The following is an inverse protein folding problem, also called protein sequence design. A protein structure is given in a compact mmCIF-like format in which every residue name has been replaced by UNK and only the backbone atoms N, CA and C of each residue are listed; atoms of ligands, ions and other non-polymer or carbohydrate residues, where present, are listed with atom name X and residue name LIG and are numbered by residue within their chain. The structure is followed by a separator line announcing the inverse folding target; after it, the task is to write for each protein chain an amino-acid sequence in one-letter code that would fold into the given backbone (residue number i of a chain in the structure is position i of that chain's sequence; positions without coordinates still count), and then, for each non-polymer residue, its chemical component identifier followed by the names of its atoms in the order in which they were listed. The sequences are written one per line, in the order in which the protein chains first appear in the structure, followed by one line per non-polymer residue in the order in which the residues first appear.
data_IF_032178089842
#
_entry.id   IF_032178089842
#
_cell.length_a   1.000
_cell.length_b   1.000
_cell.length_c   1.000
_cell.angle_alpha   90.00
_cell.angle_beta   90.00
_cell.angle_gamma   90.00
#
_symmetry.space_group_name_H-M   'P 1'
#
loop_
_entity.id
_entity.type
_entity.pdbx_description
1 polymer ?
#
# COMPACT_ATOMS: atom_id res chain seq x y z
N UNK A 1 71.16 8.65 44.66
CA UNK A 1 69.61 8.70 43.77
C UNK A 1 68.96 7.49 43.42
N UNK A 2 68.62 6.87 44.30
CA UNK A 2 67.09 6.38 43.36
C UNK A 2 65.77 6.53 43.98
N UNK A 3 65.23 6.47 43.06
CA UNK A 3 63.57 6.79 42.71
C UNK A 3 62.88 4.90 43.30
N UNK A 4 61.72 5.25 44.15
CA UNK A 4 60.77 4.49 44.20
C UNK A 4 59.26 5.41 44.08
N UNK A 5 58.45 4.93 44.38
CA UNK A 5 56.88 5.43 43.96
C UNK A 5 55.97 4.18 43.75
N UNK A 6 55.00 3.82 44.09
CA UNK A 6 54.01 4.53 45.02
C UNK A 6 52.75 3.48 46.16
N UNK A 7 52.03 3.92 46.38
CA UNK A 7 50.69 3.43 47.09
C UNK A 7 49.59 4.01 47.34
N UNK A 8 48.84 4.59 45.83
CA UNK A 8 47.47 5.13 46.11
C UNK A 8 46.32 4.22 46.36
N UNK A 9 45.84 4.33 47.30
CA UNK A 9 44.39 3.21 47.37
C UNK A 9 43.25 3.45 46.60
N UNK A 10 42.81 2.25 45.97
CA UNK A 10 41.88 2.57 44.70
C UNK A 10 40.44 2.43 45.84
N UNK A 11 39.46 3.22 45.90
CA UNK A 11 38.43 3.65 46.54
C UNK A 11 37.44 2.93 45.56
N UNK A 12 36.80 1.77 46.20
CA UNK A 12 35.14 1.12 45.51
C UNK A 12 34.43 1.57 45.49
N UNK A 13 33.65 2.59 44.65
CA UNK A 13 32.27 3.07 44.92
C UNK A 13 31.53 2.45 44.33
N UNK A 14 30.48 1.51 44.90
CA UNK A 14 29.80 0.83 44.25
C UNK A 14 28.97 1.48 44.25
N UNK A 15 28.18 2.37 42.55
CA UNK A 15 27.09 2.52 42.02
C UNK A 15 26.25 2.32 41.69
N UNK A 16 25.07 1.79 42.19
CA UNK A 16 24.01 1.06 42.17
C UNK A 16 23.28 1.84 41.14
N UNK A 17 23.22 1.33 39.69
CA UNK A 17 22.65 1.57 38.48
C UNK A 17 20.88 0.64 38.90
N UNK A 18 20.41 2.06 39.45
CA UNK A 18 19.10 1.86 39.17
C UNK A 18 18.77 1.53 37.60
N UNK A 19 18.71 1.01 37.27
CA UNK A 19 17.88 0.52 35.45
C UNK A 19 16.16 0.19 35.85
N UNK A 20 16.01 1.90 35.71
CA UNK A 20 14.78 1.79 34.90
C UNK A 20 14.44 1.27 33.59
N UNK A 21 14.15 0.14 33.76
CA UNK A 21 13.02 -0.29 32.31
C UNK A 21 12.13 0.96 31.87
N UNK A 22 12.78 1.79 30.88
CA UNK A 22 12.34 2.60 29.89
C UNK A 22 11.75 1.15 29.09
N UNK A 23 10.33 1.24 29.28
CA UNK A 23 9.24 0.54 28.64
C UNK A 23 9.58 1.81 27.33
N UNK A 24 10.43 1.21 26.01
CA UNK A 24 10.67 1.87 24.80
C UNK A 24 8.99 0.90 24.15
N UNK A 25 8.33 1.98 24.12
CA UNK A 25 7.19 1.61 23.23
C UNK A 25 7.83 1.75 21.95
N UNK A 26 7.70 0.58 21.68
CA UNK A 26 8.11 0.04 20.08
C UNK A 26 6.80 0.72 19.79
N UNK A 27 7.35 2.06 18.68
CA UNK A 27 6.25 2.43 17.70
C UNK A 27 6.49 1.12 16.63
N UNK A 28 5.52 0.73 16.70
CA UNK A 28 4.82 -0.32 15.98
C UNK A 28 5.12 -0.15 14.82
N UNK A 29 6.16 -1.02 14.23
CA UNK A 29 6.16 -0.53 12.47
C UNK A 29 5.37 -0.10 11.53
N UNK A 30 4.98 0.83 10.85
CA UNK A 30 4.05 0.79 9.82
C UNK A 30 3.32 -0.41 9.44
N UNK A 31 1.96 -0.32 10.07
CA UNK A 31 1.35 -1.90 9.94
C UNK A 31 1.39 -1.87 8.22
N UNK A 32 1.98 -3.37 7.89
CA UNK A 32 1.76 -4.07 6.43
C UNK A 32 0.57 -3.48 5.94
N UNK A 33 0.65 -2.91 4.86
CA UNK A 33 -0.16 -1.86 4.50
C UNK A 33 -1.03 -3.11 3.70
N UNK A 34 -1.08 -4.74 3.41
CA UNK A 34 -1.18 -6.11 2.88
C UNK A 34 -1.86 -6.54 4.03
N UNK A 35 -1.98 -6.59 5.13
CA UNK A 35 -2.02 -7.42 6.60
C UNK A 35 -3.59 -7.28 6.83
N UNK A 36 -4.18 -8.67 7.03
CA UNK A 36 -5.82 -8.08 8.07
C UNK A 36 -5.92 -6.66 8.67
N UNK A 37 -4.92 -6.82 9.52
CA UNK A 37 -5.23 -5.28 10.01
C UNK A 37 -4.47 -3.82 9.59
N UNK A 38 -4.36 -4.03 8.22
CA UNK A 38 -4.50 -2.90 7.52
C UNK A 38 -5.16 -2.55 6.90
N UNK A 39 -5.18 -1.26 6.24
CA UNK A 39 -6.30 -0.76 5.97
C UNK A 39 -6.39 -1.06 3.89
N UNK A 40 -6.33 -1.99 4.45
CA UNK A 40 -6.89 -2.78 3.13
C UNK A 40 -7.83 -3.85 2.68
N UNK A 41 -9.18 -3.23 1.60
CA UNK A 41 -9.73 -4.92 1.62
C UNK A 41 -9.23 -5.72 0.68
N UNK A 42 -9.57 -7.42 1.36
CA UNK A 42 -9.10 -8.15 -0.01
C UNK A 42 -10.34 -8.53 -0.50
N UNK A 43 -10.84 -8.03 -2.31
CA UNK A 43 -11.80 -8.37 -3.04
C UNK A 43 -10.87 -9.46 -3.98
N UNK A 44 -10.90 -10.79 -4.30
CA UNK A 44 -10.39 -11.95 -5.14
C UNK A 44 -9.18 -11.60 -5.16
N UNK A 45 -7.82 -11.17 -4.26
CA UNK A 45 -6.55 -10.53 -4.58
C UNK A 45 -6.06 -10.90 -2.96
N UNK A 46 -5.18 -11.55 -3.64
CA UNK A 46 -3.92 -12.33 -2.32
C UNK A 46 -2.83 -11.31 -1.61
N UNK A 47 -2.72 -11.26 -0.48
CA UNK A 47 -2.04 -10.51 -0.03
C UNK A 47 -0.41 -10.38 -0.22
N UNK A 48 0.17 -11.30 -1.09
CA UNK A 48 1.39 -11.48 -1.68
C UNK A 48 1.02 -10.78 -2.95
N UNK A 49 0.01 -10.59 -3.82
CA UNK A 49 -0.34 -9.62 -4.80
C UNK A 49 -0.27 -7.91 -4.31
N UNK A 50 -0.92 -7.94 -3.64
CA UNK A 50 -0.99 -6.84 -2.95
C UNK A 50 0.59 -6.32 -2.61
N UNK A 51 1.46 -6.93 -1.96
CA UNK A 51 2.70 -6.82 -1.61
C UNK A 51 3.49 -6.36 -2.91
N UNK A 52 3.41 -7.72 -3.40
CA UNK A 52 3.74 -7.32 -5.05
C UNK A 52 3.40 -5.73 -5.70
N UNK A 53 2.43 -5.30 -5.67
CA UNK A 53 1.83 -3.92 -6.15
C UNK A 53 3.17 -3.17 -4.78
N UNK A 54 2.63 -2.98 -3.88
CA UNK A 54 3.20 -1.97 -3.11
C UNK A 54 4.42 -2.15 -3.07
N UNK A 55 5.34 -3.12 -3.65
CA UNK A 55 6.64 -3.25 -3.73
C UNK A 55 6.94 -2.24 -4.95
N UNK A 56 6.08 -2.27 -6.12
CA UNK A 56 6.45 -1.23 -7.12
C UNK A 56 6.38 -0.20 -6.95
N UNK A 57 5.32 0.17 -5.86
CA UNK A 57 4.68 1.32 -6.06
C UNK A 57 6.18 2.00 -4.99
N UNK A 58 6.34 1.52 -4.08
CA UNK A 58 7.97 1.97 -3.40
C UNK A 58 9.02 1.84 -4.46
N UNK A 59 8.92 1.00 -5.49
CA UNK A 59 10.36 1.19 -5.83
C UNK A 59 10.28 2.40 -7.11
N UNK A 60 8.92 3.04 -7.41
CA UNK A 60 8.65 4.00 -8.05
C UNK A 60 8.32 3.22 -9.85
N UNK A 61 8.00 1.96 -9.77
CA UNK A 61 7.48 1.50 -11.20
C UNK A 61 6.39 1.59 -11.74
N UNK A 62 5.73 2.37 -11.25
CA UNK A 62 4.31 2.84 -11.48
C UNK A 62 4.32 3.77 -12.90
N UNK A 63 3.97 3.63 -13.69
CA UNK A 63 3.85 4.02 -14.75
C UNK A 63 2.50 5.47 -14.71
N UNK A 64 2.80 6.68 -14.87
CA UNK A 64 1.90 8.01 -14.84
C UNK A 64 1.17 8.23 -16.12
N UNK A 65 0.48 8.09 -16.74
CA UNK A 65 -0.02 8.07 -18.35
C UNK A 65 -2.06 8.37 -18.30
N UNK A 66 -2.38 9.23 -17.93
CA UNK A 66 -3.71 9.87 -18.14
C UNK A 66 -4.37 9.18 -19.83
N UNK A 67 -3.90 8.18 -20.56
CA UNK A 67 -4.79 8.41 -21.44
C UNK A 67 -4.88 6.83 -21.45
N UNK A 68 -4.32 5.83 -20.61
CA UNK A 68 -4.68 4.46 -20.48
C UNK A 68 -4.77 4.52 -18.73
N UNK A 69 -4.65 5.28 -18.04
CA UNK A 69 -4.99 4.99 -16.59
C UNK A 69 -6.45 4.68 -16.43
N UNK A 70 -6.76 3.83 -14.97
CA UNK A 70 -8.04 3.83 -14.79
C UNK A 70 -8.96 5.20 -14.43
N UNK A 71 -10.32 5.81 -14.64
CA UNK A 71 -10.89 7.28 -14.52
C UNK A 71 -11.94 7.16 -13.45
N UNK A 72 -11.87 7.58 -12.46
CA UNK A 72 -13.54 7.16 -11.92
C UNK A 72 -14.38 8.10 -12.27
N UNK A 73 -15.48 7.55 -12.35
CA UNK A 73 -16.59 7.72 -13.12
C UNK A 73 -17.89 8.03 -12.39
N UNK A 74 -17.58 7.63 -11.07
CA UNK A 74 -18.75 7.72 -9.84
C UNK A 74 -17.86 7.83 -8.62
N UNK A 75 -18.25 8.24 -7.92
CA UNK A 75 -18.47 9.75 -7.61
C UNK A 75 -17.76 10.40 -8.68
N UNK A 76 -18.20 11.28 -9.65
CA UNK A 76 -17.38 12.49 -10.57
C UNK A 76 -16.24 13.63 -9.59
N UNK A 77 -15.22 13.03 -10.31
CA UNK A 77 -14.06 14.35 -9.71
C UNK A 77 -14.71 15.91 -9.45
N UNK A 78 -14.53 15.99 -7.65
CA UNK A 78 -15.11 17.43 -7.57
C UNK A 78 -16.58 17.43 -7.08
N UNK A 79 -17.03 15.98 -7.14
CA UNK A 79 -18.40 16.10 -6.55
C UNK A 79 -18.86 15.97 -4.98
N UNK A 80 -19.41 16.56 -4.50
CA UNK A 80 -19.84 16.44 -2.85
C UNK A 80 -20.33 15.02 -3.22
N UNK A 81 -20.64 13.88 -2.00
CA UNK A 81 -21.54 12.61 -2.39
C UNK A 81 -21.52 13.03 -0.29
N UNK A 82 -22.96 12.33 -0.69
CA UNK A 82 -23.77 12.12 0.72
C UNK A 82 -23.59 10.93 1.41
N UNK A 83 -23.45 11.34 2.68
CA UNK A 83 -22.54 10.98 3.74
C UNK A 83 -23.37 9.08 4.15
N UNK A 84 -24.96 9.18 3.16
CA UNK A 84 -25.97 8.41 3.31
C UNK A 84 -26.96 8.46 1.92
N UNK A 85 -27.26 7.53 1.60
CA UNK A 85 -26.84 6.19 1.11
C UNK A 85 -25.41 6.10 0.60
N UNK A 86 -24.14 4.89 1.25
CA UNK A 86 -22.79 4.49 0.89
C UNK A 86 -22.75 4.70 -0.35
N UNK A 87 -22.11 5.55 -1.51
CA UNK A 87 -22.42 5.05 -2.80
C UNK A 87 -21.44 3.98 -3.19
N UNK A 88 -21.65 3.73 -4.51
CA UNK A 88 -20.89 2.63 -5.33
C UNK A 88 -19.72 3.55 -6.01
N UNK A 89 -19.02 3.17 -5.76
CA UNK A 89 -17.80 3.89 -6.99
C UNK A 89 -18.14 3.22 -8.22
N UNK A 90 -17.45 3.58 -9.13
CA UNK A 90 -17.32 3.02 -10.33
C UNK A 90 -16.38 3.69 -11.34
N UNK A 91 -15.01 3.37 -12.11
CA UNK A 91 -14.58 3.65 -13.14
C UNK A 91 -14.43 2.88 -14.06
N UNK A 92 -13.39 3.52 -15.39
CA UNK A 92 -13.22 2.83 -16.52
C UNK A 92 -11.99 2.08 -16.17
N UNK A 93 -11.28 0.49 -16.87
CA UNK A 93 -10.27 -0.46 -16.57
C UNK A 93 -8.97 0.38 -16.64
N UNK A 94 -8.90 1.18 -17.42
CA UNK A 94 -7.60 1.77 -17.62
C UNK A 94 -6.78 0.82 -18.70
N UNK A 95 -5.77 0.79 -19.18
CA UNK A 95 -4.87 -0.15 -20.33
C UNK A 95 -3.36 -0.12 -19.58
N UNK A 96 -3.13 -2.02 -19.43
CA UNK A 96 -2.08 -1.83 -19.10
C UNK A 96 -1.10 -2.48 -19.91
N UNK A 97 -0.67 -1.61 -20.98
CA UNK A 97 0.38 -1.97 -22.04
C UNK A 97 1.43 -3.90 -21.77
N UNK A 98 1.62 -4.28 -22.42
CA UNK A 98 3.01 -5.50 -22.85
C UNK A 98 3.88 -5.07 -23.38
N UNK A 99 5.21 -5.10 -22.78
CA UNK A 99 6.12 -4.67 -23.75
C UNK A 99 6.76 -5.65 -24.56
N UNK A 100 7.21 -5.72 -25.78
CA UNK A 100 7.48 -7.09 -26.49
C UNK A 100 8.32 -8.11 -25.80
N UNK A 101 9.15 -7.65 -24.95
CA UNK A 101 9.97 -8.16 -24.10
C UNK A 101 9.79 -9.26 -23.38
N UNK A 102 8.09 -9.82 -23.22
CA UNK A 102 7.95 -10.65 -21.87
C UNK A 102 7.95 -11.87 -22.69
N UNK A 103 8.43 -12.34 -24.11
CA UNK A 103 8.68 -13.47 -24.06
C UNK A 103 9.92 -14.10 -23.54
N UNK A 104 11.00 -12.89 -23.51
CA UNK A 104 12.70 -13.42 -23.10
C UNK A 104 12.50 -13.48 -21.74
N UNK A 105 11.91 -12.44 -21.45
CA UNK A 105 11.69 -12.46 -19.62
C UNK A 105 11.11 -13.72 -19.20
N UNK A 106 9.86 -14.22 -19.53
CA UNK A 106 9.03 -15.21 -19.55
C UNK A 106 10.09 -16.60 -19.39
N UNK A 107 11.01 -16.67 -20.47
CA UNK A 107 11.95 -17.55 -20.36
C UNK A 107 13.03 -17.92 -19.80
N UNK A 108 13.21 -16.91 -19.32
CA UNK A 108 14.11 -16.61 -17.97
C UNK A 108 14.38 -17.03 -16.39
N UNK A 109 13.03 -16.90 -15.85
CA UNK A 109 11.76 -16.93 -15.25
C UNK A 109 11.35 -18.24 -14.76
N UNK A 110 11.80 -19.30 -14.37
CA UNK A 110 11.46 -20.61 -14.74
C UNK A 110 11.29 -20.84 -12.90
N UNK A 111 10.53 -20.02 -12.12
CA UNK A 111 10.40 -20.72 -10.71
C UNK A 111 8.55 -20.17 -9.96
N UNK A 112 8.01 -21.65 -10.25
CA UNK A 112 6.63 -21.49 -9.82
C UNK A 112 6.48 -21.58 -8.22
N UNK A 113 6.83 -20.53 -7.90
CA UNK A 113 6.50 -20.09 -6.35
C UNK A 113 4.59 -20.63 -6.01
N UNK A 114 4.76 -21.79 -5.18
CA UNK A 114 3.84 -21.88 -4.49
C UNK A 114 3.05 -21.02 -3.48
N UNK A 115 2.09 -20.47 -3.71
CA UNK A 115 1.27 -19.44 -2.46
C UNK A 115 0.31 -20.38 -1.68
N UNK A 116 0.86 -20.02 -0.55
CA UNK A 116 -0.23 -20.36 0.45
C UNK A 116 -1.82 -19.97 0.22
N UNK A 117 -2.03 -18.44 -0.46
CA UNK A 117 -3.10 -18.14 -0.07
C UNK A 117 -4.21 -17.94 -1.26
N UNK A 118 -3.71 -18.77 -2.55
CA UNK A 118 -4.34 -19.03 -3.57
C UNK A 118 -3.66 -18.24 -4.82
N UNK A 119 -4.09 -17.67 -5.79
CA UNK A 119 -3.16 -17.32 -7.07
C UNK A 119 -4.29 -15.80 -7.61
N UNK A 120 -3.68 -15.10 -7.58
CA UNK A 120 -4.03 -13.66 -8.28
C UNK A 120 -3.61 -13.51 -9.86
N UNK A 121 -4.67 -13.77 -10.85
CA UNK A 121 -3.96 -13.55 -12.18
C UNK A 121 -5.24 -12.68 -12.70
N UNK A 122 -4.82 -11.88 -14.02
CA UNK A 122 -5.19 -10.64 -14.81
C UNK A 122 -5.14 -9.59 -14.70
N UNK A 123 -6.32 -8.61 -15.07
CA UNK A 123 -6.41 -7.24 -14.64
C UNK A 123 -6.95 -6.99 -13.56
N UNK A 124 -6.46 -6.42 -12.45
CA UNK A 124 -6.75 -5.63 -11.03
C UNK A 124 -6.52 -4.12 -11.04
N UNK A 125 -7.66 -4.04 -10.30
CA UNK A 125 -7.50 -2.45 -10.25
C UNK A 125 -7.45 -1.91 -8.27
N UNK A 126 -6.19 -1.11 -8.64
CA UNK A 126 -6.08 -0.51 -6.74
C UNK A 126 -6.18 0.41 -7.07
N UNK A 127 -7.49 0.90 -6.19
CA UNK A 127 -7.86 2.37 -5.62
C UNK A 127 -7.23 2.38 -4.26
N UNK A 128 -6.70 3.61 -4.34
CA UNK A 128 -6.04 4.34 -2.41
C UNK A 128 -6.74 5.47 -2.52
N UNK A 129 -7.48 5.49 -1.73
CA UNK A 129 -8.03 6.84 -0.85
C UNK A 129 -6.79 7.28 0.45
N UNK A 130 -6.68 8.73 0.13
CA UNK A 130 -5.96 9.55 0.74
C UNK A 130 -6.81 10.75 1.29
N UNK A 131 -6.55 11.35 2.49
CA UNK A 131 -6.71 12.73 2.78
C UNK A 131 -6.58 13.82 2.91
N UNK A 132 -6.46 14.86 2.26
CA UNK A 132 -5.47 16.30 2.31
C UNK A 132 -4.60 16.67 2.44
N UNK A 133 -4.02 15.45 3.42
CA UNK A 133 -2.76 15.48 4.56
C UNK A 133 -1.76 14.30 3.32
N UNK A 134 -2.06 13.49 2.33
CA UNK A 134 -1.90 12.40 1.69
C UNK A 134 -1.64 11.27 2.80
N UNK A 135 -1.90 11.02 4.10
CA UNK A 135 -2.36 10.26 4.65
C UNK A 135 -3.09 9.20 3.94
N UNK A 136 -3.01 7.47 3.70
CA UNK A 136 -3.58 6.51 3.39
C UNK A 136 -4.76 6.52 4.30
N UNK A 137 -5.77 6.05 3.91
CA UNK A 137 -7.16 6.24 4.60
C UNK A 137 -7.60 4.86 3.75
N UNK A 138 -7.39 4.38 3.47
CA UNK A 138 -8.22 2.47 2.71
C UNK A 138 -7.64 2.82 1.01
N UNK A 139 -7.29 1.33 0.70
CA UNK A 139 -6.62 0.38 -0.22
C UNK A 139 -7.76 -0.54 -0.74
N UNK A 140 -8.21 -0.87 -2.22
CA UNK A 140 -9.14 -1.75 -2.29
C UNK A 140 -8.17 -2.44 -3.71
N UNK A 141 -7.75 -4.08 -3.58
CA UNK A 141 -7.71 -4.70 -4.70
C UNK A 141 -8.61 -5.43 -5.17
N UNK A 142 -9.37 -5.02 -6.36
CA UNK A 142 -10.24 -5.87 -7.13
C UNK A 142 -10.60 -5.99 -8.49
N UNK A 143 -10.63 -7.28 -9.22
CA UNK A 143 -10.84 -7.47 -10.70
C UNK A 143 -12.40 -6.73 -11.12
N UNK A 144 -13.12 -6.24 -10.58
CA UNK A 144 -14.09 -5.53 -10.54
C UNK A 144 -13.41 -4.26 -10.81
N UNK A 145 -14.37 -3.32 -11.74
CA UNK A 145 -14.57 -2.00 -12.30
C UNK A 145 -15.54 -1.23 -11.14
N UNK A 146 -16.03 -1.49 -10.03
CA UNK A 146 -16.99 -1.47 -9.09
C UNK A 146 -16.54 -1.41 -7.82
N UNK A 147 -16.78 -1.15 -6.79
CA UNK A 147 -16.64 -1.18 -5.31
C UNK A 147 -18.00 -0.63 -4.87
N UNK A 148 -18.20 -0.83 -3.49
CA UNK A 148 -19.13 -0.53 -2.51
C UNK A 148 -18.68 -0.87 -1.08
N UNK A 149 -18.21 0.37 -0.25
CA UNK A 149 -16.84 0.74 1.34
C UNK A 149 -17.83 0.22 2.01
N UNK A 150 -17.71 -0.89 2.55
CA UNK A 150 -18.13 -1.56 4.14
C UNK A 150 -18.24 -0.20 5.18
N UNK A 151 -18.95 -0.43 6.34
CA UNK A 151 -19.33 0.62 7.06
C UNK A 151 -18.25 0.81 7.52
N UNK A 152 -17.37 0.44 7.93
CA UNK A 152 -16.07 0.71 8.94
C UNK A 152 -15.29 1.70 7.55
N UNK A 153 -14.52 1.52 6.58
CA UNK A 153 -14.41 1.97 5.75
C UNK A 153 -15.01 3.51 5.35
N UNK A 154 -16.29 3.32 5.09
CA UNK A 154 -17.19 4.28 4.61
C UNK A 154 -17.00 5.36 5.81
N UNK A 155 -17.07 5.27 7.22
CA UNK A 155 -17.36 5.88 8.30
C UNK A 155 -15.51 6.82 8.32
N UNK A 156 -14.54 6.24 7.76
CA UNK A 156 -13.04 6.32 7.99
C UNK A 156 -13.12 6.92 6.94
N UNK A 157 -13.76 7.29 5.82
CA UNK A 157 -13.84 7.91 4.78
C UNK A 157 -14.48 9.53 4.66
N UNK A 158 -15.52 8.78 5.50
CA UNK A 158 -16.67 9.78 6.09
C UNK A 158 -16.05 11.23 6.98
N UNK A 159 -15.11 10.78 8.13
CA UNK A 159 -14.66 11.26 8.91
C UNK A 159 -13.21 12.19 8.37
N UNK A 160 -12.75 12.10 7.21
CA UNK A 160 -11.59 12.79 6.55
C UNK A 160 -12.17 14.27 5.82
N UNK A 161 -13.64 14.05 5.01
CA UNK A 161 -14.40 15.17 4.74
C UNK A 161 -14.13 15.12 3.78
N UNK A 162 -12.75 15.55 3.12
CA UNK A 162 -12.22 15.80 1.79
C UNK A 162 -11.32 14.41 1.28
N UNK A 163 -11.46 13.99 0.47
CA UNK A 163 -11.18 12.48 -0.31
C UNK A 163 -10.42 12.49 -1.11
N UNK A 164 -9.25 12.25 -1.46
CA UNK A 164 -8.54 11.75 -2.95
C UNK A 164 -8.47 10.40 -3.15
N UNK A 165 -9.02 9.97 -4.77
CA UNK A 165 -8.71 8.48 -5.01
C UNK A 165 -7.50 8.61 -6.29
N UNK A 166 -6.50 8.15 -6.03
CA UNK A 166 -5.51 7.58 -7.15
C UNK A 166 -6.06 5.58 -7.58
N UNK A 167 -6.52 5.69 -8.38
CA UNK A 167 -6.75 4.82 -9.54
C UNK A 167 -5.52 4.22 -10.24
N UNK A 168 -5.49 2.28 -10.08
CA UNK A 168 -4.19 1.72 -10.96
C UNK A 168 -5.40 0.78 -11.36
N UNK A 169 -4.60 0.36 -12.79
CA UNK A 169 -4.48 -0.78 -13.10
C UNK A 169 -2.98 -1.35 -13.36
N UNK A 170 -3.39 -2.97 -12.83
CA UNK A 170 -1.86 -3.99 -12.63
C UNK A 170 -2.35 -5.13 -13.17
N UNK A 171 -1.52 -5.85 -13.98
CA UNK A 171 -1.94 -6.88 -14.64
C UNK A 171 -1.21 -8.06 -13.49
N UNK A 172 -1.34 -8.79 -12.98
CA UNK A 172 -1.08 -9.91 -12.28
C UNK A 172 -0.97 -11.26 -13.55
N UNK A 173 0.22 -12.07 -13.08
CA UNK A 173 0.35 -13.71 -13.22
C UNK A 173 1.04 -14.54 -11.68
N UNK A 174 -0.17 -15.47 -11.07
CA UNK A 174 0.49 -15.48 -10.22
C UNK A 174 1.05 -14.84 -9.15
N UNK A 175 -0.01 -13.83 -8.66
CA UNK A 175 0.74 -12.82 -7.56
C UNK A 175 1.50 -12.19 -7.53
N UNK A 176 2.52 -12.30 -8.82
CA UNK A 176 3.54 -11.23 -9.16
C UNK A 176 3.06 -10.26 -10.17
N UNK A 177 3.72 -9.41 -10.43
CA UNK A 177 3.20 -8.06 -11.48
C UNK A 177 3.36 -8.70 -12.61
N UNK A 178 2.76 -8.92 -13.58
CA UNK A 178 3.23 -9.60 -14.35
C UNK A 178 4.29 -9.09 -15.90
N UNK A 179 5.13 -10.25 -16.07
CA UNK A 179 6.20 -9.69 -16.60
C UNK A 179 6.63 -9.07 -17.46
N UNK A 180 7.27 -7.71 -17.94
CA UNK A 180 7.28 -6.91 -19.07
C UNK A 180 5.86 -6.10 -18.94
N UNK A 181 5.10 -6.28 -17.87
CA UNK A 181 3.88 -5.31 -17.41
C UNK A 181 4.45 -4.12 -16.26
N UNK A 182 3.90 -2.76 -16.49
CA UNK A 182 4.05 -1.91 -15.06
C UNK A 182 2.40 -1.29 -14.58
N UNK A 183 2.61 -1.54 -13.89
CA UNK A 183 1.08 -0.60 -13.46
C UNK A 183 1.22 0.84 -13.95
N UNK A 184 0.17 0.97 -14.19
CA UNK A 184 -0.71 2.10 -14.70
C UNK A 184 -1.49 2.87 -14.09
N UNK A 185 -0.91 4.45 -13.82
CA UNK A 185 -1.61 5.22 -12.68
C UNK A 185 -2.32 6.30 -12.97
N UNK A 186 -3.37 6.83 -12.68
CA UNK A 186 -3.88 8.08 -12.86
C UNK A 186 -3.59 9.10 -11.89
N UNK A 187 -3.83 10.64 -12.44
CA UNK A 187 -3.87 11.61 -11.30
C UNK A 187 -4.70 11.18 -10.36
N UNK A 188 -4.32 12.00 -8.59
CA UNK A 188 -5.54 11.89 -8.10
C UNK A 188 -6.97 12.68 -8.37
N UNK A 189 -7.42 11.90 -7.85
CA UNK A 189 -8.92 12.00 -8.44
C UNK A 189 -9.77 12.96 -6.74
N UNK A 190 -10.42 14.03 -6.68
CA UNK A 190 -11.08 14.47 -5.49
C UNK A 190 -12.12 14.31 -5.49
N UNK A 191 -12.74 14.20 -4.28
CA UNK A 191 -14.33 14.66 -3.68
C UNK A 191 -14.43 14.57 -1.98
N UNK A 192 -15.45 14.91 -1.97
CA UNK A 192 -16.16 16.03 -0.56
C UNK A 192 -17.44 14.97 -0.15
N UNK A 193 -17.33 14.41 1.34
CA UNK A 193 -18.38 13.91 1.85
C UNK A 193 -19.19 14.69 2.73
N UNK A 194 -20.41 14.19 2.58
CA UNK A 194 -20.99 15.90 3.40
C UNK A 194 -22.65 14.62 3.95
#
# INVERSE_FOLDING_TARGET
MKRTVPLAAFALALASCLVSCDDHEHASDPADPCSETGAWEKLAVTDEACRAFVAAETRGEIVIDASKAPRLTNPTPGAIVPAAPVPRFTWSAGVVARTPWNRLLRALHPIGTAWAHGETIGLVHVLVFRDGAKKELHRVLTPATDYTPGAAHWERLRAAGKVEVTLYAVRFAANAIAAGTRPVGGEPQSFTIE
#
